data_IF_582077500136
#
_entry.id   IF_582077500136
#
_cell.length_a   1.000
_cell.length_b   1.000
_cell.length_c   1.000
_cell.angle_alpha   90.00
_cell.angle_beta   90.00
_cell.angle_gamma   90.00
#
_symmetry.space_group_name_H-M   'P 1'
#
loop_
_entity.id
_entity.type
_entity.pdbx_description
1 polymer ?
#
# COMPACT_ATOMS: atom_id res chain seq x y z
N UNK A 1 -10.42 31.51 -53.96
CA UNK A 1 -9.81 29.97 -54.40
C UNK A 1 -8.33 30.61 -53.96
N UNK A 2 -7.50 30.09 -52.55
CA UNK A 2 -5.86 30.20 -51.70
C UNK A 2 -6.40 29.23 -50.82
N UNK A 3 -5.00 28.50 -51.40
CA UNK A 3 -4.37 26.90 -50.31
C UNK A 3 -3.74 27.35 -49.59
N UNK A 4 -3.65 26.79 -48.09
CA UNK A 4 -3.06 26.84 -46.55
C UNK A 4 -2.25 25.74 -47.06
N UNK A 5 -1.15 25.86 -46.18
CA UNK A 5 -0.82 26.31 -44.53
C UNK A 5 1.05 26.97 -44.48
N UNK A 6 0.82 27.76 -43.91
CA UNK A 6 1.73 27.58 -42.46
C UNK A 6 1.04 27.36 -41.32
N UNK A 7 1.44 26.33 -40.35
CA UNK A 7 1.16 25.77 -39.38
C UNK A 7 2.36 26.24 -38.05
N UNK A 8 2.31 27.45 -37.19
CA UNK A 8 3.19 27.94 -36.55
C UNK A 8 2.87 27.27 -35.03
N UNK A 9 3.33 25.67 -35.03
CA UNK A 9 3.25 24.92 -33.70
C UNK A 9 4.65 25.86 -32.68
N UNK A 10 3.53 25.94 -31.47
CA UNK A 10 4.35 26.75 -30.10
C UNK A 10 5.71 25.78 -29.79
N UNK A 11 6.85 26.33 -29.84
CA UNK A 11 7.78 25.50 -29.24
C UNK A 11 7.71 24.87 -27.87
N UNK A 12 8.31 23.53 -27.87
CA UNK A 12 7.92 23.12 -26.18
C UNK A 12 8.71 24.08 -24.99
N UNK A 13 9.09 23.66 -24.11
CA UNK A 13 10.04 24.05 -23.47
C UNK A 13 10.97 23.31 -23.23
N UNK A 14 11.37 22.49 -23.82
CA UNK A 14 12.32 21.50 -24.22
C UNK A 14 13.13 22.26 -25.39
N UNK A 15 12.56 22.69 -26.24
CA UNK A 15 13.10 23.39 -27.40
C UNK A 15 13.33 24.86 -27.30
N UNK A 16 12.28 25.63 -26.08
CA UNK A 16 13.24 26.91 -25.59
C UNK A 16 14.54 26.86 -24.60
N UNK A 17 14.51 26.00 -23.80
CA UNK A 17 15.33 25.40 -22.91
C UNK A 17 16.79 24.69 -23.65
N UNK A 18 17.12 24.31 -25.06
CA UNK A 18 18.04 23.63 -25.83
C UNK A 18 18.08 25.08 -26.44
N UNK A 19 17.50 26.00 -27.27
CA UNK A 19 17.62 27.11 -27.80
C UNK A 19 19.19 27.98 -27.13
N UNK A 20 18.27 28.25 -25.51
CA UNK A 20 18.98 29.02 -24.78
C UNK A 20 20.05 28.28 -24.50
N UNK A 21 20.22 27.04 -24.08
CA UNK A 21 21.36 26.46 -24.22
C UNK A 21 22.78 26.84 -25.25
N UNK A 22 22.50 26.62 -26.90
CA UNK A 22 22.51 26.60 -27.59
C UNK A 22 23.44 27.89 -27.88
N UNK A 23 22.47 28.98 -27.21
CA UNK A 23 22.85 30.55 -27.15
C UNK A 23 23.89 30.70 -26.21
N UNK A 24 23.52 30.39 -24.82
CA UNK A 24 24.62 30.34 -23.57
C UNK A 24 26.10 29.66 -24.26
N UNK A 25 26.12 28.75 -25.06
CA UNK A 25 27.36 27.81 -25.10
C UNK A 25 27.72 28.90 -26.11
N UNK A 26 27.59 29.54 -26.98
CA UNK A 26 28.23 30.31 -27.93
C UNK A 26 28.71 31.52 -27.51
N UNK A 27 27.99 32.32 -26.02
CA UNK A 27 28.16 33.43 -25.19
C UNK A 27 29.35 33.13 -24.13
N UNK A 28 29.41 31.67 -24.50
CA UNK A 28 30.71 31.20 -23.05
C UNK A 28 32.45 31.02 -23.68
N UNK A 29 32.09 31.66 -24.65
CA UNK A 29 33.78 31.67 -25.58
C UNK A 29 34.71 32.71 -25.62
N UNK A 30 34.46 33.98 -24.25
CA UNK A 30 35.23 34.53 -23.94
C UNK A 30 36.04 34.87 -22.40
N UNK A 31 37.41 35.35 -22.17
CA UNK A 31 38.11 34.82 -21.35
C UNK A 31 38.02 35.70 -19.79
N UNK A 32 38.37 35.35 -18.75
CA UNK A 32 38.29 35.62 -17.38
C UNK A 32 38.41 36.79 -16.55
N UNK A 33 37.97 37.11 -15.42
CA UNK A 33 38.96 37.85 -14.10
C UNK A 33 37.84 38.18 -13.07
N UNK A 34 38.38 38.74 -12.13
CA UNK A 34 38.69 37.85 -11.17
C UNK A 34 38.06 38.72 -9.35
N UNK A 35 38.60 38.11 -8.13
CA UNK A 35 38.81 38.77 -7.15
C UNK A 35 37.42 39.45 -6.45
N UNK A 36 37.38 39.33 -5.02
CA UNK A 36 37.71 38.92 -3.25
C UNK A 36 37.20 39.45 -2.43
N UNK A 37 37.56 39.28 -1.54
CA UNK A 37 37.50 39.85 0.06
C UNK A 37 36.15 40.39 1.04
N UNK A 38 35.94 39.51 2.11
CA UNK A 38 36.31 40.18 3.66
C UNK A 38 34.96 41.08 3.86
N UNK A 39 34.78 41.16 5.26
CA UNK A 39 34.98 40.90 6.33
C UNK A 39 33.61 41.09 7.52
N UNK A 40 33.88 40.50 8.74
CA UNK A 40 33.62 40.68 10.19
C UNK A 40 32.03 41.30 10.82
N UNK A 41 32.40 40.67 11.96
CA UNK A 41 30.90 41.03 12.87
C UNK A 41 30.97 41.93 13.93
N UNK A 42 29.90 42.01 14.78
CA UNK A 42 29.73 42.56 15.77
C UNK A 42 27.96 42.26 16.72
N UNK A 43 28.50 41.83 18.11
CA UNK A 43 26.98 41.83 19.08
C UNK A 43 27.24 43.05 20.08
N UNK A 44 25.54 43.37 20.55
CA UNK A 44 25.63 42.46 22.10
C UNK A 44 24.13 42.38 23.09
N UNK A 45 24.43 41.38 24.01
CA UNK A 45 23.99 41.65 25.32
C UNK A 45 22.39 41.50 25.42
N UNK A 46 22.22 40.54 26.54
CA UNK A 46 20.81 40.84 27.45
C UNK A 46 20.96 41.27 28.46
N UNK A 47 20.24 41.43 30.07
CA UNK A 47 19.69 40.29 30.41
C UNK A 47 18.24 41.04 31.38
N UNK A 48 18.11 40.39 32.87
CA UNK A 48 17.96 38.97 33.60
C UNK A 48 16.52 38.57 33.92
N UNK A 49 17.07 37.46 34.94
CA UNK A 49 16.25 36.58 35.14
C UNK A 49 15.36 36.99 36.88
N UNK A 50 14.53 36.17 37.74
CA UNK A 50 14.34 36.32 38.98
C UNK A 50 13.50 35.21 39.41
N UNK A 51 14.51 34.20 40.08
CA UNK A 51 14.00 33.26 41.30
C UNK A 51 12.86 33.30 42.21
N UNK A 52 11.98 32.10 42.35
CA UNK A 52 11.93 31.10 43.16
C UNK A 52 10.47 30.49 43.98
N UNK A 53 10.96 28.98 44.43
CA UNK A 53 9.84 28.62 45.71
C UNK A 53 8.77 27.64 45.21
N UNK A 54 9.39 26.35 45.59
CA UNK A 54 8.88 26.01 46.58
C UNK A 54 7.28 24.99 46.63
N UNK A 55 7.11 23.83 46.62
CA UNK A 55 5.85 22.63 47.03
C UNK A 55 5.43 23.17 47.88
N UNK A 56 4.11 22.13 48.76
CA UNK A 56 3.50 20.91 48.03
C UNK A 56 2.48 20.39 48.03
N UNK A 57 2.13 19.25 47.81
CA UNK A 57 1.08 18.36 47.89
C UNK A 57 -0.05 18.23 48.89
N UNK A 58 -1.54 17.93 48.72
CA UNK A 58 -1.85 16.36 48.89
C UNK A 58 -2.83 15.58 47.70
N UNK A 59 -2.82 14.43 47.79
CA UNK A 59 -3.86 13.20 48.56
C UNK A 59 -4.66 13.37 47.73
N UNK A 60 -5.21 11.86 47.05
CA UNK A 60 -6.13 11.00 46.06
C UNK A 60 -7.52 11.01 47.32
N UNK A 61 -8.84 10.80 46.80
CA UNK A 61 -8.96 9.58 46.43
C UNK A 61 -10.45 8.98 45.54
N UNK A 62 -10.24 7.80 44.80
CA UNK A 62 -11.55 6.99 44.74
C UNK A 62 -11.82 6.19 45.20
N UNK A 63 -13.08 5.49 45.21
CA UNK A 63 -14.96 5.82 45.05
C UNK A 63 -15.56 5.21 45.41
N UNK A 64 -16.84 4.91 45.66
CA UNK A 64 -17.65 4.31 46.23
C UNK A 64 -18.52 3.47 45.69
N UNK A 65 -18.67 1.89 45.81
CA UNK A 65 -19.39 0.72 45.54
C UNK A 65 -20.36 0.79 45.62
N UNK A 66 -21.49 0.62 44.64
CA UNK A 66 -22.63 0.51 45.15
C UNK A 66 -23.33 -1.25 44.82
N UNK A 67 -23.63 -1.96 46.08
CA UNK A 67 -23.88 -3.38 45.65
C UNK A 67 -25.30 -3.36 45.56
N UNK A 68 -25.48 -4.45 44.35
CA UNK A 68 -27.12 -5.22 44.29
C UNK A 68 -27.23 -6.32 43.38
N UNK A 69 -27.20 -7.42 44.39
CA UNK A 69 -26.90 -8.91 43.70
C UNK A 69 -28.51 -9.09 43.40
N UNK A 70 -29.20 -10.05 42.39
CA UNK A 70 -29.75 -10.67 42.14
C UNK A 70 -29.83 -11.12 40.60
N UNK A 71 -29.43 -12.78 40.10
CA UNK A 71 -30.31 -13.74 40.68
C UNK A 71 -30.85 -14.30 39.53
N UNK A 72 -30.50 -15.75 39.38
CA UNK A 72 -31.32 -16.46 38.59
C UNK A 72 -31.77 -16.98 37.45
N UNK A 73 -31.46 -17.63 36.68
CA UNK A 73 -32.37 -18.32 35.85
C UNK A 73 -32.32 -18.70 34.55
N UNK A 74 -31.57 -19.76 34.23
CA UNK A 74 -31.71 -21.14 32.96
C UNK A 74 -33.00 -21.33 32.82
N UNK A 75 -33.80 -22.17 32.12
CA UNK A 75 -33.44 -23.82 31.54
C UNK A 75 -33.46 -23.82 30.04
N UNK A 76 -32.67 -24.95 29.83
CA UNK A 76 -32.99 -25.44 28.68
C UNK A 76 -34.07 -26.56 29.01
N UNK A 77 -34.75 -27.52 27.76
CA UNK A 77 -34.27 -28.65 27.79
C UNK A 77 -34.45 -29.17 26.14
N UNK A 78 -33.57 -30.17 25.47
CA UNK A 78 -33.41 -31.33 25.49
C UNK A 78 -34.99 -32.35 25.07
N UNK A 79 -34.79 -32.81 24.16
CA UNK A 79 -35.02 -33.77 23.44
C UNK A 79 -34.98 -34.44 21.94
N UNK A 80 -33.61 -34.69 21.71
CA UNK A 80 -34.31 -36.43 20.49
C UNK A 80 -34.64 -36.48 19.56
N UNK A 81 -34.60 -37.51 18.73
CA UNK A 81 -35.39 -37.97 17.29
C UNK A 81 -34.14 -38.15 16.55
N UNK A 82 -34.02 -39.32 16.51
CA UNK A 82 -33.09 -40.56 15.19
C UNK A 82 -34.28 -40.38 14.10
N UNK A 83 -33.15 -40.55 12.66
CA UNK A 83 -33.71 -41.11 11.77
C UNK A 83 -33.14 -41.05 10.82
N UNK A 84 -32.11 -42.36 10.29
CA UNK A 84 -31.63 -42.86 8.75
C UNK A 84 -32.48 -42.95 7.85
N UNK A 85 -32.20 -42.14 6.72
CA UNK A 85 -32.22 -42.74 5.48
C UNK A 85 -31.29 -42.22 4.35
N UNK A 86 -30.98 -43.17 3.85
CA UNK A 86 -30.04 -43.06 2.60
C UNK A 86 -30.69 -42.52 1.15
N UNK A 87 -29.66 -41.89 0.47
CA UNK A 87 -30.17 -41.39 -0.57
C UNK A 87 -29.30 -40.40 -1.75
N UNK A 88 -28.88 -41.27 -2.66
CA UNK A 88 -27.87 -41.02 -3.29
C UNK A 88 -28.18 -39.84 -4.90
N UNK A 89 -27.32 -38.65 -4.93
CA UNK A 89 -27.12 -38.25 -6.16
C UNK A 89 -27.26 -36.59 -6.14
N UNK A 90 -26.63 -36.43 -6.54
CA UNK A 90 -26.45 -35.15 -7.90
C UNK A 90 -25.96 -33.71 -7.06
N UNK A 91 -24.61 -33.05 -7.52
CA UNK A 91 -24.14 -31.84 -7.67
C UNK A 91 -24.41 -30.95 -8.31
N UNK A 92 -25.37 -30.11 -7.86
CA UNK A 92 -26.06 -29.04 -8.34
C UNK A 92 -25.40 -27.87 -8.12
N UNK A 93 -24.51 -27.87 -9.12
CA UNK A 93 -23.68 -26.51 -9.55
C UNK A 93 -24.53 -25.16 -9.27
N UNK A 94 -24.69 -24.23 -8.30
CA UNK A 94 -25.53 -23.47 -8.58
C UNK A 94 -25.20 -22.22 -9.76
N UNK A 95 -26.36 -22.09 -10.77
CA UNK A 95 -26.47 -21.10 -11.92
C UNK A 95 -26.56 -19.29 -10.74
N UNK A 96 -25.21 -18.85 -11.59
CA UNK A 96 -25.68 -17.31 -11.47
C UNK A 96 -27.34 -17.03 -12.40
N UNK A 97 -28.06 -16.27 -11.98
CA UNK A 97 -28.75 -15.60 -12.57
C UNK A 97 -28.63 -14.02 -12.86
N UNK A 98 -28.54 -13.72 -14.08
CA UNK A 98 -28.09 -12.20 -14.27
C UNK A 98 -29.66 -12.04 -15.21
N UNK A 99 -30.37 -11.05 -14.38
CA UNK A 99 -31.43 -10.32 -14.77
C UNK A 99 -30.65 -8.97 -15.69
N UNK A 100 -31.86 -9.13 -17.14
CA UNK A 100 -31.14 -7.80 -18.08
C UNK A 100 -32.36 -6.99 -17.68
N UNK A 101 -32.33 -5.79 -17.85
CA UNK A 101 -32.98 -4.69 -18.61
C UNK A 101 -32.04 -3.97 -19.92
N UNK A 102 -33.02 -3.92 -20.68
CA UNK A 102 -32.68 -3.74 -22.39
C UNK A 102 -32.69 -2.16 -22.73
N UNK A 103 -31.78 -1.57 -23.70
CA UNK A 103 -32.37 -0.82 -24.71
C UNK A 103 -31.44 -1.26 -26.10
N UNK A 104 -31.47 -1.94 -27.19
CA UNK A 104 -31.36 -2.34 -28.35
C UNK A 104 -30.91 -1.05 -29.10
N UNK A 105 -30.06 -1.45 -30.26
CA UNK A 105 -29.62 -2.57 -31.46
C UNK A 105 -28.83 -2.15 -32.74
N UNK A 106 -28.54 -2.70 -33.20
CA UNK A 106 -27.74 -2.98 -35.04
C UNK A 106 -26.74 -3.45 -35.04
N UNK A 107 -26.26 -4.45 -35.33
CA UNK A 107 -26.56 -5.47 -36.02
C UNK A 107 -24.88 -5.78 -36.86
N UNK A 108 -24.99 -6.64 -37.43
CA UNK A 108 -25.18 -8.21 -37.68
C UNK A 108 -24.22 -9.27 -38.11
N UNK A 109 -23.86 -10.73 -37.88
CA UNK A 109 -22.88 -11.66 -38.58
C UNK A 109 -21.59 -11.72 -38.54
N UNK A 110 -20.91 -12.77 -38.68
CA UNK A 110 -21.35 -14.03 -38.20
C UNK A 110 -20.06 -14.96 -39.04
N UNK A 111 -19.43 -15.77 -38.10
CA UNK A 111 -18.49 -17.10 -38.58
C UNK A 111 -16.88 -16.69 -37.90
N UNK A 112 -16.31 -17.59 -38.11
CA UNK A 112 -16.22 -19.15 -37.26
C UNK A 112 -14.68 -19.01 -37.39
N UNK A 113 -14.03 -20.19 -36.62
CA UNK A 113 -13.02 -20.58 -35.96
C UNK A 113 -11.58 -21.09 -36.94
N UNK A 114 -10.84 -20.84 -37.00
CA UNK A 114 -9.56 -22.31 -37.26
C UNK A 114 -8.43 -21.68 -38.67
N UNK A 115 -7.03 -21.71 -38.02
CA UNK A 115 -5.82 -22.00 -38.42
C UNK A 115 -5.13 -21.44 -39.71
N UNK A 116 -3.78 -20.90 -39.50
CA UNK A 116 -3.20 -19.94 -40.45
C UNK A 116 -2.78 -20.79 -41.77
N UNK A 117 -2.17 -20.17 -42.32
CA UNK A 117 -1.71 -20.46 -43.71
C UNK A 117 -1.24 -19.59 -44.58
N UNK A 118 0.35 -19.18 -44.21
CA UNK A 118 1.59 -19.47 -45.18
C UNK A 118 1.47 -17.65 -45.89
N UNK A 119 2.67 -17.24 -46.50
CA UNK A 119 4.13 -17.38 -46.71
C UNK A 119 5.09 -16.36 -46.82
N UNK A 120 6.04 -16.58 -46.25
CA UNK A 120 7.35 -15.97 -45.70
C UNK A 120 8.69 -16.10 -44.95
N UNK A 121 8.75 -17.28 -44.97
CA UNK A 121 10.21 -17.58 -44.12
C UNK A 121 10.38 -18.97 -44.92
N UNK A 122 11.96 -18.91 -45.22
CA UNK A 122 12.92 -19.93 -45.36
C UNK A 122 12.88 -20.34 -46.86
N UNK A 123 13.83 -19.40 -47.91
CA UNK A 123 14.80 -19.89 -48.25
C UNK A 123 15.70 -18.88 -48.46
N UNK A 124 17.41 -19.24 -48.15
CA UNK A 124 18.47 -18.50 -48.54
C UNK A 124 19.12 -18.97 -49.53
N UNK A 125 20.59 -18.89 -50.09
CA UNK A 125 21.28 -18.10 -50.88
C UNK A 125 21.60 -17.94 -52.35
N UNK A 126 21.65 -16.78 -52.43
CA UNK A 126 23.08 -16.74 -53.18
C UNK A 126 23.45 -16.16 -54.47
N UNK A 127 23.61 -15.13 -54.67
CA UNK A 127 24.49 -14.86 -55.63
C UNK A 127 25.42 -13.42 -55.99
N UNK A 128 26.64 -14.09 -56.41
CA UNK A 128 27.67 -12.73 -56.55
C UNK A 128 27.50 -11.81 -57.31
N UNK A 129 27.50 -11.09 -56.95
CA UNK A 129 28.26 -9.57 -58.25
C UNK A 129 29.63 -8.87 -57.92
N UNK A 130 30.51 -8.87 -58.55
CA UNK A 130 31.83 -8.28 -58.38
C UNK A 130 31.97 -6.75 -58.06
N UNK A 131 32.90 -6.86 -57.45
CA UNK A 131 33.51 -4.86 -57.29
C UNK A 131 34.52 -5.07 -58.39
N UNK A 132 34.44 -4.19 -59.50
CA UNK A 132 35.62 -4.12 -60.46
C UNK A 132 36.20 -2.21 -59.76
N UNK A 133 37.55 -2.55 -59.40
CA UNK A 133 37.88 -1.02 -58.83
C UNK A 133 38.48 0.10 -60.25
N UNK A 134 37.58 0.67 -60.09
CA UNK A 134 38.31 1.44 -60.90
C UNK A 134 37.47 3.04 -60.87
N UNK A 135 37.36 3.56 -59.69
CA UNK A 135 37.61 5.24 -59.62
C UNK A 135 37.91 5.91 -58.09
N UNK A 136 39.03 5.73 -57.92
CA UNK A 136 39.18 5.91 -56.54
C UNK A 136 39.94 7.74 -57.12
N UNK A 137 39.33 8.94 -56.53
CA UNK A 137 39.73 10.24 -56.05
C UNK A 137 38.63 10.95 -56.08
N UNK A 138 39.32 11.41 -54.77
CA UNK A 138 39.17 12.86 -53.98
C UNK A 138 37.88 12.97 -52.76
N UNK A 139 38.00 12.77 -51.76
CA UNK A 139 38.57 13.82 -50.96
C UNK A 139 38.11 13.38 -49.36
N UNK A 140 39.21 14.26 -48.53
CA UNK A 140 39.48 14.66 -47.04
C UNK A 140 38.68 13.97 -45.97
N UNK A 141 39.14 12.93 -45.09
CA UNK A 141 39.23 12.44 -43.82
C UNK A 141 38.08 13.48 -43.16
N UNK A 142 36.56 13.53 -42.73
CA UNK A 142 36.56 14.70 -41.77
C UNK A 142 36.58 14.17 -40.68
N UNK A 143 36.25 14.34 -39.57
CA UNK A 143 36.15 14.05 -37.90
C UNK A 143 35.60 13.22 -37.43
N UNK A 144 34.30 13.23 -38.12
CA UNK A 144 33.20 12.38 -38.04
C UNK A 144 33.27 10.80 -37.92
N UNK A 145 34.54 10.50 -38.20
CA UNK A 145 35.12 9.24 -38.09
C UNK A 145 35.53 9.08 -36.89
N UNK A 146 35.92 9.84 -36.13
CA UNK A 146 36.01 9.92 -34.59
C UNK A 146 34.79 9.89 -33.91
N UNK A 147 34.25 10.62 -33.87
CA UNK A 147 32.32 10.97 -33.26
C UNK A 147 31.82 9.17 -33.77
N UNK A 148 31.77 8.85 -34.83
CA UNK A 148 31.49 7.48 -35.07
C UNK A 148 31.47 6.40 -33.93
N UNK A 149 32.78 6.58 -33.76
CA UNK A 149 33.42 5.86 -32.25
C UNK A 149 33.10 5.80 -31.06
N UNK A 150 32.96 7.14 -30.46
CA UNK A 150 32.29 7.66 -29.32
C UNK A 150 30.55 7.11 -29.67
N UNK A 151 29.91 7.28 -30.62
CA UNK A 151 28.31 7.34 -30.90
C UNK A 151 28.17 5.86 -31.15
N UNK A 152 29.08 4.55 -30.97
CA UNK A 152 29.14 3.51 -30.79
C UNK A 152 28.91 2.75 -29.22
N UNK A 153 29.45 3.81 -28.33
CA UNK A 153 29.30 3.32 -27.14
C UNK A 153 28.20 4.18 -25.92
N UNK A 154 27.54 5.01 -27.04
CA UNK A 154 25.88 4.93 -26.78
C UNK A 154 25.32 3.86 -26.53
N UNK A 155 24.79 3.20 -25.64
CA UNK A 155 23.96 1.83 -25.57
C UNK A 155 22.24 2.66 -26.09
N UNK A 156 22.49 2.19 -27.07
CA UNK A 156 20.53 2.39 -27.65
C UNK A 156 20.21 2.49 -26.84
N UNK A 157 18.99 3.26 -26.21
CA UNK A 157 18.58 3.20 -25.05
C UNK A 157 16.98 2.42 -25.73
N UNK A 158 17.01 1.14 -25.79
CA UNK A 158 15.76 0.64 -26.61
C UNK A 158 14.95 0.68 -25.24
N UNK A 159 14.08 1.48 -25.74
CA UNK A 159 12.83 1.88 -24.51
C UNK A 159 12.38 0.92 -24.09
N UNK A 160 12.56 -0.44 -23.41
CA UNK A 160 11.48 -1.52 -23.37
C UNK A 160 10.70 -0.37 -22.61
N UNK A 161 9.39 -0.81 -23.54
CA UNK A 161 7.94 -1.06 -23.06
C UNK A 161 7.92 -1.24 -21.83
N UNK A 162 8.25 -1.18 -20.90
CA UNK A 162 8.01 -1.56 -18.90
C UNK A 162 6.89 -2.26 -19.66
N UNK A 163 6.73 -4.07 -19.37
CA UNK A 163 5.22 -4.37 -19.82
C UNK A 163 4.35 -4.23 -18.83
N UNK A 164 2.86 -3.84 -19.76
CA UNK A 164 1.70 -3.03 -19.52
C UNK A 164 1.78 -4.11 -18.12
N UNK A 165 1.52 -4.01 -16.92
CA UNK A 165 1.28 -4.47 -15.29
C UNK A 165 -0.37 -4.45 -15.43
N UNK A 166 -0.81 -5.28 -15.41
CA UNK A 166 -2.58 -5.88 -15.14
C UNK A 166 -2.45 -4.59 -13.92
N UNK A 167 -3.12 -3.77 -14.31
CA UNK A 167 -3.98 -2.32 -13.14
C UNK A 167 -4.07 -3.35 -12.17
N UNK A 168 -4.12 -2.44 -10.47
CA UNK A 168 -4.58 -3.16 -9.05
C UNK A 168 -5.34 -2.08 -8.74
N UNK A 169 -6.55 -2.58 -8.27
CA UNK A 169 -7.58 -1.77 -6.99
C UNK A 169 -8.28 -2.53 -5.85
N UNK A 170 -6.88 -2.19 -4.84
CA UNK A 170 -7.48 -3.53 -4.04
C UNK A 170 -8.60 -2.64 -2.89
N UNK A 171 -8.62 -1.68 -2.95
CA UNK A 171 -9.88 -0.76 -2.14
C UNK A 171 -10.66 0.10 -2.54
N UNK A 172 -11.72 0.81 -2.05
CA UNK A 172 -12.45 1.99 -2.85
C UNK A 172 -13.38 1.20 -3.98
N UNK A 173 -14.23 2.07 -4.69
CA UNK A 173 -14.97 2.05 -5.57
C UNK A 173 -14.32 2.09 -6.91
N UNK A 174 -14.95 0.96 -7.59
CA UNK A 174 -14.70 0.89 -8.97
C UNK A 174 -14.81 2.23 -9.54
N UNK A 175 -13.97 2.47 -10.72
CA UNK A 175 -14.29 3.64 -11.67
C UNK A 175 -13.60 4.86 -10.74
N UNK A 176 -13.17 4.73 -9.90
CA UNK A 176 -12.30 5.58 -9.31
C UNK A 176 -10.59 6.07 -9.99
N UNK A 177 -10.72 5.36 -10.38
CA UNK A 177 -9.05 5.67 -11.53
C UNK A 177 -9.12 5.35 -12.63
N UNK A 178 -7.75 5.75 -13.37
CA UNK A 178 -7.59 5.31 -14.55
C UNK A 178 -6.01 5.47 -14.98
N UNK A 179 -5.25 4.90 -15.69
CA UNK A 179 -4.21 5.12 -16.18
C UNK A 179 -3.60 6.52 -16.32
N UNK A 180 -2.66 7.56 -16.07
CA UNK A 180 -2.24 8.91 -15.97
C UNK A 180 -1.85 8.62 -17.29
N UNK A 181 -2.00 9.83 -18.17
CA UNK A 181 -1.08 10.65 -19.41
C UNK A 181 0.27 10.27 -19.50
N UNK A 182 0.60 10.10 -18.09
CA UNK A 182 2.91 9.91 -18.44
C UNK A 182 2.65 8.28 -17.88
N UNK A 183 4.21 7.82 -18.20
CA UNK A 183 4.48 6.82 -17.76
C UNK A 183 4.45 6.66 -16.28
N UNK A 184 3.90 5.76 -15.42
CA UNK A 184 4.16 6.02 -14.15
C UNK A 184 3.59 6.45 -13.30
N UNK A 185 2.30 6.91 -13.49
CA UNK A 185 1.49 7.95 -12.91
C UNK A 185 0.41 7.29 -13.05
N UNK A 186 -0.57 7.98 -12.17
CA UNK A 186 -2.56 7.19 -12.42
C UNK A 186 -3.49 8.07 -11.77
N UNK A 187 -4.07 7.91 -12.93
CA UNK A 187 -5.68 9.08 -12.54
C UNK A 187 -6.31 8.37 -11.04
N UNK A 188 -6.44 9.47 -10.12
CA UNK A 188 -7.72 9.40 -8.96
C UNK A 188 -9.09 10.26 -9.14
N UNK A 189 -10.12 10.32 -9.33
CA UNK A 189 -11.03 11.09 -9.57
C UNK A 189 -10.90 11.91 -8.32
N UNK A 190 -11.22 13.41 -8.67
CA UNK A 190 -10.83 15.17 -7.73
C UNK A 190 -11.62 14.43 -6.33
N UNK A 191 -11.33 14.72 -5.37
CA UNK A 191 -11.71 14.78 -4.10
C UNK A 191 -10.71 16.96 -3.41
N UNK A 192 -11.59 17.13 -3.57
CA UNK A 192 -11.33 18.95 -2.95
C UNK A 192 -10.11 18.56 -2.08
N UNK A 193 -10.92 17.86 -1.05
CA UNK A 193 -10.19 17.74 0.43
C UNK A 193 -8.74 16.97 0.44
N UNK A 194 -8.81 15.67 -0.46
CA UNK A 194 -7.75 15.03 -0.55
C UNK A 194 -6.89 15.81 -1.29
N UNK A 195 -7.14 16.99 -2.45
CA UNK A 195 -5.69 17.19 -3.17
C UNK A 195 -5.13 18.63 -2.29
N UNK A 196 -6.02 19.28 -1.52
CA UNK A 196 -5.60 20.15 -0.14
C UNK A 196 -5.06 19.17 0.45
N UNK A 197 -4.85 18.27 0.78
CA UNK A 197 -3.89 17.38 1.71
C UNK A 197 -2.53 17.00 0.83
N UNK A 198 -2.92 16.98 -0.27
CA UNK A 198 -1.62 16.36 -1.28
C UNK A 198 -0.72 17.67 -1.61
N UNK A 199 -1.15 18.93 -1.97
CA UNK A 199 -0.78 20.08 -2.18
C UNK A 199 0.19 20.34 -0.74
N UNK A 200 -0.47 20.36 0.55
CA UNK A 200 0.24 20.53 1.62
C UNK A 200 1.59 19.31 1.95
N UNK A 201 1.07 17.84 1.95
CA UNK A 201 2.37 16.96 1.69
C UNK A 201 3.49 17.52 0.82
N UNK A 202 2.91 18.28 -0.17
CA UNK A 202 4.29 17.65 -1.06
C UNK A 202 5.47 19.10 -0.53
N UNK A 203 5.03 19.87 0.29
CA UNK A 203 5.82 20.46 1.38
C UNK A 203 6.01 19.75 2.80
N UNK A 204 5.65 19.31 3.40
CA UNK A 204 5.67 18.44 4.19
C UNK A 204 7.06 17.48 4.47
N UNK A 205 7.56 17.36 5.44
CA UNK A 205 8.61 16.02 6.07
C UNK A 205 8.17 14.52 5.23
N UNK A 206 6.71 14.87 5.18
CA UNK A 206 5.75 12.81 4.85
C UNK A 206 6.02 12.85 3.38
N UNK A 207 6.77 13.80 2.80
CA UNK A 207 6.62 13.93 0.89
C UNK A 207 7.07 12.75 0.87
N UNK A 208 8.39 11.79 0.58
CA UNK A 208 9.09 10.72 0.81
C UNK A 208 8.07 9.03 0.84
N UNK A 209 7.09 9.79 1.75
CA UNK A 209 6.12 8.50 2.00
C UNK A 209 4.82 8.77 1.57
N UNK A 210 4.53 9.26 0.61
CA UNK A 210 3.31 9.15 -0.08
C UNK A 210 3.53 10.04 -1.70
N UNK A 211 2.66 9.13 -2.31
CA UNK A 211 2.29 9.19 -3.51
C UNK A 211 2.94 10.71 -4.05
N UNK A 212 3.71 10.99 -4.99
CA UNK A 212 3.72 12.42 -5.71
C UNK A 212 2.67 13.07 -6.58
N UNK A 213 2.20 14.39 -5.99
CA UNK A 213 1.06 14.69 -6.79
C UNK A 213 1.76 15.42 -8.00
N UNK A 214 1.28 15.41 -8.88
CA UNK A 214 1.29 16.55 -10.18
C UNK A 214 0.71 17.14 -10.71
N UNK A 215 -0.71 17.56 -10.11
CA UNK A 215 -1.65 18.61 -10.01
C UNK A 215 -2.79 17.47 -10.87
N UNK A 216 -3.80 18.47 -11.44
CA UNK A 216 -4.98 18.04 -11.71
C UNK A 216 -5.16 17.64 -13.09
N UNK A 217 -5.70 17.05 -13.80
CA UNK A 217 -6.17 16.76 -15.42
C UNK A 217 -7.49 16.73 -15.55
N UNK A 218 -8.13 17.23 -16.44
CA UNK A 218 -9.23 16.88 -16.70
C UNK A 218 -9.44 15.91 -17.86
N UNK A 219 -10.40 14.36 -17.80
CA UNK A 219 -10.73 13.69 -18.80
C UNK A 219 -11.41 14.59 -19.79
N UNK A 220 -11.17 13.39 -20.75
CA UNK A 220 -12.23 13.85 -22.47
C UNK A 220 -13.64 14.11 -21.75
N UNK A 221 -14.02 13.84 -21.02
CA UNK A 221 -15.87 13.81 -20.39
C UNK A 221 -15.64 15.08 -19.60
N UNK A 222 -14.70 15.54 -19.40
CA UNK A 222 -14.85 17.05 -18.42
C UNK A 222 -14.79 17.08 -16.91
N UNK A 223 -14.42 15.17 -16.86
CA UNK A 223 -14.21 14.69 -15.22
C UNK A 223 -12.52 15.27 -15.23
N UNK A 224 -12.59 15.65 -13.28
CA UNK A 224 -11.50 15.89 -13.09
C UNK A 224 -10.56 14.71 -12.12
N UNK A 225 -9.69 15.08 -12.12
CA UNK A 225 -8.61 13.56 -12.00
C UNK A 225 -7.53 14.30 -10.69
N UNK A 226 -6.81 13.96 -9.58
CA UNK A 226 -5.86 14.01 -8.94
C UNK A 226 -4.59 13.37 -10.04
N UNK A 227 -3.65 13.95 -10.28
CA UNK A 227 -2.32 12.75 -11.31
C UNK A 227 -1.42 12.65 -10.15
N UNK A 228 -1.39 11.12 -9.42
CA UNK A 228 -0.41 10.84 -8.48
C UNK A 228 0.22 10.01 -9.35
N UNK A 229 1.86 9.77 -8.83
CA UNK A 229 2.76 9.11 -8.84
C UNK A 229 1.75 6.90 -8.85
N UNK A 230 2.19 6.53 -9.67
CA UNK A 230 1.74 5.36 -9.37
C UNK A 230 2.64 4.74 -9.00
N UNK A 231 2.57 3.83 -7.64
CA UNK A 231 3.28 3.48 -6.43
C UNK A 231 3.84 1.90 -7.08
N UNK A 232 3.43 1.32 -7.99
CA UNK A 232 3.50 -0.11 -8.32
C UNK A 232 4.07 0.27 -9.48
N UNK A 233 4.44 1.29 -10.30
CA UNK A 233 5.44 1.49 -11.63
C UNK A 233 7.00 0.96 -11.35
N UNK A 234 7.45 0.62 -10.59
CA UNK A 234 8.70 -0.18 -10.65
C UNK A 234 9.10 -1.55 -10.04
N UNK A 235 7.90 -1.79 -9.94
CA UNK A 235 7.70 -3.13 -8.80
C UNK A 235 7.68 -4.24 -10.53
N UNK A 236 8.56 -5.84 -10.00
CA UNK A 236 8.09 -6.48 -11.16
C UNK A 236 6.79 -7.88 -9.89
N UNK A 237 5.79 -7.80 -10.65
CA UNK A 237 5.01 -8.69 -10.19
C UNK A 237 4.33 -8.47 -8.34
N UNK A 238 4.06 -7.19 -8.36
CA UNK A 238 3.65 -6.69 -6.84
C UNK A 238 3.07 -7.41 -6.12
N UNK A 239 3.24 -7.97 -5.02
CA UNK A 239 2.60 -8.16 -4.04
C UNK A 239 2.07 -7.23 -3.03
N UNK A 240 0.90 -6.59 -2.87
CA UNK A 240 -0.06 -5.33 -2.27
C UNK A 240 -0.70 -5.33 -1.44
N UNK A 241 -0.84 -4.76 -0.49
CA UNK A 241 -1.66 -4.78 0.72
C UNK A 241 -1.81 -3.34 1.24
N UNK A 242 -3.28 -3.71 1.34
CA UNK A 242 -3.81 -2.32 1.91
C UNK A 242 -4.14 -2.11 3.75
N UNK A 243 -3.79 -1.70 4.04
CA UNK A 243 -3.77 -1.33 5.93
C UNK A 243 -4.57 -0.16 6.05
N UNK A 244 -5.86 0.14 6.61
CA UNK A 244 -6.24 1.20 6.63
C UNK A 244 -5.96 1.18 8.28
N UNK A 245 -5.73 2.19 8.79
CA UNK A 245 -4.76 2.98 10.30
C UNK A 245 -5.77 3.84 10.89
N UNK A 246 -6.30 4.14 12.29
CA UNK A 246 -6.37 4.98 13.45
C UNK A 246 -7.31 4.00 13.61
N UNK A 247 -8.01 4.38 15.41
CA UNK A 247 -8.64 3.65 15.75
C UNK A 247 -10.60 3.83 15.70
N UNK A 248 -10.22 4.94 14.66
CA UNK A 248 -11.73 5.42 14.10
C UNK A 248 -11.85 5.71 12.58
N UNK A 249 -12.92 5.40 11.51
CA UNK A 249 -12.85 5.49 10.17
C UNK A 249 -13.97 6.44 10.01
N UNK A 250 -14.67 7.04 10.76
CA UNK A 250 -15.49 8.20 10.53
C UNK A 250 -14.73 9.41 11.43
N UNK A 251 -15.26 10.42 10.58
CA UNK A 251 -15.24 11.93 11.04
C UNK A 251 -16.21 12.38 12.52
N UNK A 252 -15.81 13.05 13.27
CA UNK A 252 -16.44 13.75 14.17
C UNK A 252 -17.93 14.22 13.31
N UNK A 253 -17.81 15.07 12.92
CA UNK A 253 -18.87 15.43 11.99
C UNK A 253 -19.93 14.83 11.11
N UNK A 254 -19.37 13.65 10.44
CA UNK A 254 -20.31 12.22 10.17
C UNK A 254 -21.23 11.99 11.63
N UNK A 255 -20.94 11.57 12.69
CA UNK A 255 -21.24 11.84 13.55
C UNK A 255 -22.59 12.49 13.84
N UNK A 256 -22.12 13.80 13.98
CA UNK A 256 -22.79 14.76 14.60
C UNK A 256 -23.62 15.23 13.38
N UNK A 257 -23.95 15.20 12.44
CA UNK A 257 -24.42 15.20 10.89
C UNK A 257 -25.55 13.86 11.50
N UNK A 258 -25.37 12.47 11.54
CA UNK A 258 -25.82 11.70 12.01
C UNK A 258 -27.15 11.44 12.94
N UNK A 259 -26.59 12.64 14.01
CA UNK A 259 -27.30 12.64 15.09
C UNK A 259 -28.63 13.95 14.97
N UNK A 260 -28.07 15.12 14.37
CA UNK A 260 -29.16 15.82 13.60
C UNK A 260 -30.19 15.04 12.76
N UNK A 261 -29.75 14.29 11.38
CA UNK A 261 -30.24 14.21 10.62
C UNK A 261 -30.01 12.88 10.30
N UNK A 262 -30.83 11.53 10.95
CA UNK A 262 -30.05 9.70 10.69
C UNK A 262 -30.83 9.43 9.60
N UNK A 263 -29.44 9.52 8.30
CA UNK A 263 -29.77 8.78 7.02
C UNK A 263 -30.08 6.81 6.72
N UNK A 264 -30.52 6.62 7.14
CA UNK A 264 -30.90 4.99 7.02
C UNK A 264 -30.27 4.67 5.58
N UNK A 265 -29.67 3.68 5.44
CA UNK A 265 -28.94 2.80 4.15
C UNK A 265 -29.06 1.30 4.48
N UNK A 266 -30.13 1.16 3.40
CA UNK A 266 -30.29 -0.24 3.19
C UNK A 266 -28.68 -1.60 2.89
N UNK A 267 -27.95 -0.75 1.82
CA UNK A 267 -26.71 -1.40 1.10
C UNK A 267 -25.50 -1.81 2.80
N UNK A 268 -25.96 -0.97 3.54
CA UNK A 268 -25.03 -0.99 4.97
C UNK A 268 -25.48 -2.57 5.75
N UNK A 269 -26.69 -2.14 6.24
CA UNK A 269 -27.88 -3.65 6.17
C UNK A 269 -27.52 -4.68 6.19
N UNK A 270 -27.81 -4.80 4.86
CA UNK A 270 -27.69 -6.07 3.72
C UNK A 270 -26.15 -6.55 3.93
N UNK A 271 -24.91 -5.62 3.66
CA UNK A 271 -23.67 -6.21 4.12
C UNK A 271 -23.30 -6.60 5.30
N UNK A 272 -24.30 -5.88 6.64
CA UNK A 272 -23.74 -6.39 7.99
C UNK A 272 -24.64 -7.74 7.97
N UNK A 273 -25.80 -8.24 7.61
CA UNK A 273 -26.72 -9.53 7.79
C UNK A 273 -25.35 -10.34 6.76
N UNK A 274 -25.33 -10.06 5.52
CA UNK A 274 -24.26 -10.89 5.23
C UNK A 274 -23.05 -11.81 5.86
N UNK A 275 -22.59 -10.77 7.10
CA UNK A 275 -21.71 -10.89 7.59
C UNK A 275 -22.32 -11.79 9.36
N UNK A 276 -22.81 -11.10 9.69
CA UNK A 276 -23.28 -11.58 11.19
C UNK A 276 -25.28 -11.40 11.00
N UNK A 277 -25.86 -12.28 10.77
CA UNK A 277 -27.21 -11.76 10.96
C UNK A 277 -28.03 -11.83 12.67
N UNK A 278 -27.42 -11.46 13.22
CA UNK A 278 -27.47 -11.10 14.82
C UNK A 278 -27.04 -9.66 15.14
N UNK A 279 -26.13 -8.76 14.39
CA UNK A 279 -25.77 -8.38 14.98
C UNK A 279 -26.65 -6.92 14.50
N UNK A 280 -27.64 -6.89 14.03
CA UNK A 280 -28.41 -5.51 13.78
C UNK A 280 -29.49 -6.01 15.09
N UNK A 281 -29.95 -4.18 15.35
CA UNK A 281 -31.30 -4.77 16.50
C UNK A 281 -32.46 -4.60 15.89
N UNK A 282 -33.54 -4.45 16.61
CA UNK A 282 -34.53 -5.53 16.17
C UNK A 282 -35.63 -4.44 15.34
N UNK A 283 -35.45 -2.79 15.67
CA UNK A 283 -35.30 -1.81 15.08
C UNK A 283 -34.88 -1.68 13.51
N UNK A 284 -33.75 -2.20 13.61
CA UNK A 284 -32.73 -2.11 12.28
C UNK A 284 -33.18 -3.07 11.01
N UNK A 285 -33.62 -4.08 11.80
CA UNK A 285 -34.20 -5.43 11.22
C UNK A 285 -35.38 -5.40 10.53
N UNK A 286 -36.41 -4.13 11.50
CA UNK A 286 -37.36 -3.42 10.66
C UNK A 286 -37.24 -2.53 9.94
N UNK A 287 -36.41 -1.68 9.84
CA UNK A 287 -36.08 -1.30 8.93
C UNK A 287 -35.48 -1.11 7.62
N UNK A 288 -34.65 -2.28 7.94
CA UNK A 288 -33.69 -3.07 6.48
C UNK A 288 -32.80 -1.85 6.22
N UNK A 289 -32.40 -1.28 7.13
CA UNK A 289 -31.76 -0.32 7.44
C UNK A 289 -30.79 -0.11 8.64
N UNK A 290 -29.40 0.52 8.69
CA UNK A 290 -28.77 1.31 8.98
C UNK A 290 -28.13 2.08 8.78
N UNK A 291 -27.50 3.10 9.91
CA UNK A 291 -26.82 4.31 9.62
C UNK A 291 -25.63 4.30 9.44
N UNK A 292 -24.65 5.19 8.47
CA UNK A 292 -23.60 4.97 8.50
C UNK A 292 -22.54 4.82 9.59
N UNK A 293 -22.82 5.95 10.74
CA UNK A 293 -21.84 5.85 11.94
C UNK A 293 -21.99 4.56 12.61
N UNK A 294 -23.20 3.68 12.77
CA UNK A 294 -23.60 2.57 13.08
C UNK A 294 -23.19 1.68 12.56
N UNK A 295 -22.81 1.40 11.58
CA UNK A 295 -21.99 0.52 10.53
C UNK A 295 -20.74 0.49 10.82
N UNK A 296 -19.81 1.80 10.38
CA UNK A 296 -18.61 2.34 10.80
C UNK A 296 -18.15 1.18 11.89
N UNK A 297 -19.07 1.77 12.87
CA UNK A 297 -18.60 1.66 14.67
C UNK A 297 -18.77 -0.45 14.27
N UNK A 298 -19.84 -0.66 13.98
CA UNK A 298 -19.82 -1.73 14.05
C UNK A 298 -18.79 -2.71 13.41
N UNK A 299 -18.18 -2.39 12.46
CA UNK A 299 -17.35 -2.81 11.54
C UNK A 299 -15.85 -2.94 12.16
N UNK A 300 -15.57 -1.71 13.15
CA UNK A 300 -14.52 -1.39 13.93
C UNK A 300 -14.76 -2.79 14.91
N UNK A 301 -15.74 -2.44 15.75
CA UNK A 301 -15.79 -3.62 16.33
C UNK A 301 -15.48 -4.84 16.44
N UNK A 302 -15.77 -5.39 14.98
CA UNK A 302 -15.40 -6.57 14.11
C UNK A 302 -14.25 -7.34 13.35
N UNK A 303 -13.07 -6.17 13.47
CA UNK A 303 -12.10 -6.34 12.89
C UNK A 303 -11.05 -5.77 13.73
N UNK A 304 -9.88 -5.34 13.78
CA UNK A 304 -8.70 -5.49 14.25
C UNK A 304 -8.54 -3.67 14.59
N UNK A 305 -9.81 -2.88 13.92
CA UNK A 305 -9.02 -1.80 14.03
C UNK A 305 -9.49 -0.74 15.28
N UNK A 306 -10.49 -1.73 16.48
CA UNK A 306 -10.63 -0.78 17.60
C UNK A 306 -9.77 -1.28 18.86
N UNK A 307 -9.24 -2.27 18.37
CA UNK A 307 -8.30 -3.09 19.33
C UNK A 307 -6.15 -2.34 18.86
N UNK A 308 -6.07 -2.57 18.10
CA UNK A 308 -5.02 -2.56 17.35
C UNK A 308 -4.71 -1.06 16.52
N UNK A 309 -5.66 -0.49 16.56
CA UNK A 309 -5.65 0.91 15.69
C UNK A 309 -5.15 0.31 13.77
N UNK A 310 -5.11 -0.45 14.10
CA UNK A 310 -5.47 -0.73 12.19
C UNK A 310 -6.31 -2.01 11.77
N UNK A 311 -6.58 -2.05 10.55
CA UNK A 311 -7.12 -3.12 9.64
C UNK A 311 -6.68 -3.61 8.38
N UNK A 312 -6.97 -5.07 8.08
CA UNK A 312 -6.50 -5.42 6.29
C UNK A 312 -7.34 -4.79 5.78
N UNK A 313 -7.31 -4.47 4.67
CA UNK A 313 -8.70 -3.92 4.24
C UNK A 313 -8.48 -5.41 2.64
N UNK A 314 -7.37 -5.29 1.97
CA UNK A 314 -7.47 -5.97 0.91
C UNK A 314 -6.17 -6.86 0.34
N UNK A 315 -5.80 -7.66 0.17
CA UNK A 315 -4.33 -8.20 -0.58
C UNK A 315 -4.38 -9.08 -1.75
N UNK A 316 -3.21 -8.55 -2.34
CA UNK A 316 -3.07 -9.25 -4.09
C UNK A 316 -1.58 -9.91 -3.56
N UNK A 317 -1.62 -10.71 -4.00
CA UNK A 317 -0.24 -11.80 -4.35
C UNK A 317 0.50 -11.53 -6.05
N UNK A 318 2.16 -12.42 -5.75
CA UNK A 318 2.05 -12.16 -7.21
C UNK A 318 1.92 -12.52 -8.34
N UNK A 319 1.29 -14.13 -8.08
CA UNK A 319 0.13 -15.19 -9.08
C UNK A 319 -1.19 -14.25 -9.16
N UNK A 320 -1.11 -13.40 -8.90
CA UNK A 320 -2.62 -12.98 -9.03
C UNK A 320 -3.83 -12.96 -8.10
N UNK A 321 -3.72 -13.68 -7.36
CA UNK A 321 -4.64 -13.62 -6.07
C UNK A 321 -5.04 -12.98 -5.56
N UNK A 322 -6.28 -12.42 -5.53
CA UNK A 322 -6.44 -11.75 -4.05
C UNK A 322 -7.58 -12.14 -3.18
N UNK A 323 -7.33 -11.09 -1.85
CA UNK A 323 -8.59 -11.71 -0.85
C UNK A 323 -8.82 -9.82 -0.65
N UNK A 324 -10.11 -10.09 -0.39
CA UNK A 324 -10.74 -8.95 0.22
C UNK A 324 -11.63 -9.41 1.47
N UNK A 325 -11.04 -10.72 2.18
CA UNK A 325 -11.95 -11.64 2.88
C UNK A 325 -11.09 -11.07 4.38
N UNK A 326 -10.95 -10.01 5.07
CA UNK A 326 -10.86 -9.58 6.09
C UNK A 326 -11.39 -8.80 6.71
N UNK A 327 -12.61 -9.07 6.77
CA UNK A 327 -14.44 -7.99 7.44
C UNK A 327 -13.95 -8.48 8.92
N UNK A 328 -13.71 -9.80 9.48
CA UNK A 328 -13.76 -10.11 10.71
C UNK A 328 -12.47 -10.37 11.26
N UNK A 329 -10.99 -10.09 10.37
CA UNK A 329 -10.32 -10.02 10.82
C UNK A 329 -9.28 -9.59 12.13
N UNK A 330 -9.69 -10.19 12.93
CA UNK A 330 -9.79 -9.13 14.48
C UNK A 330 -8.30 -9.27 15.37
N UNK A 331 -8.04 -10.62 15.90
CA UNK A 331 -7.28 -11.52 16.73
C UNK A 331 -5.82 -10.85 16.43
N UNK A 332 -4.89 -10.55 17.35
CA UNK A 332 -3.00 -10.16 16.50
C UNK A 332 -2.77 -11.58 15.97
N UNK A 333 -3.02 -12.86 16.33
CA UNK A 333 -2.79 -14.23 15.59
C UNK A 333 -3.54 -14.17 14.59
N UNK A 334 -4.41 -13.60 13.99
CA UNK A 334 -5.28 -13.69 12.52
C UNK A 334 -4.25 -12.99 11.93
N UNK A 335 -3.60 -11.58 12.63
CA UNK A 335 -3.19 -10.56 12.12
C UNK A 335 -1.85 -10.83 11.16
N UNK A 336 -0.99 -12.15 12.31
CA UNK A 336 -0.21 -12.59 12.28
C UNK A 336 0.13 -13.68 10.97
N UNK A 337 -1.15 -14.83 11.14
CA UNK A 337 -1.30 -14.96 9.92
C UNK A 337 -1.44 -14.50 8.60
N UNK A 338 -2.04 -13.24 8.37
CA UNK A 338 -2.19 -13.01 6.89
C UNK A 338 -0.87 -12.59 6.13
N UNK A 339 -0.46 -11.63 7.72
CA UNK A 339 1.32 -11.16 6.82
C UNK A 339 2.06 -12.12 6.88
N UNK A 340 1.95 -13.73 7.45
CA UNK A 340 3.05 -14.59 6.74
C UNK A 340 2.12 -15.22 5.42
N UNK A 341 0.94 -14.96 5.45
CA UNK A 341 0.66 -15.50 3.91
C UNK A 341 0.83 -14.11 3.28
N UNK A 342 1.10 -13.17 3.30
CA UNK A 342 1.53 -12.39 2.62
C UNK A 342 2.68 -11.85 1.81
N UNK A 343 3.38 -12.52 3.21
CA UNK A 343 5.18 -12.45 2.80
C UNK A 343 5.72 -13.89 2.31
N UNK A 344 4.44 -14.63 1.97
CA UNK A 344 4.91 -16.12 1.20
C UNK A 344 5.78 -15.89 0.39
N UNK A 345 7.02 -16.84 0.22
CA UNK A 345 7.76 -16.79 -0.76
C UNK A 345 9.46 -15.85 -0.30
N UNK A 346 8.90 -15.03 0.02
CA UNK A 346 9.53 -13.70 0.38
C UNK A 346 10.23 -13.14 1.76
N UNK A 347 10.49 -14.32 2.85
CA UNK A 347 10.78 -13.80 4.41
C UNK A 347 11.53 -12.45 4.07
N UNK A 348 12.75 -12.98 3.47
CA UNK A 348 13.69 -11.39 3.27
C UNK A 348 13.33 -10.15 3.35
N UNK A 349 11.75 -9.81 3.06
CA UNK A 349 11.07 -8.06 2.54
C UNK A 349 11.08 -7.81 4.12
N UNK A 350 10.35 -8.52 5.15
CA UNK A 350 10.21 -8.44 6.40
C UNK A 350 10.80 -6.97 7.07
N UNK A 351 12.00 -7.55 7.54
CA UNK A 351 12.66 -6.35 7.58
C UNK A 351 12.96 -4.75 7.07
N UNK A 352 12.69 -4.95 5.82
CA UNK A 352 12.55 -3.88 5.02
C UNK A 352 11.43 -2.83 5.52
N UNK A 353 10.10 -3.73 5.71
CA UNK A 353 9.13 -3.66 6.23
C UNK A 353 8.69 -2.64 7.24
N UNK A 354 9.76 -3.22 8.46
CA UNK A 354 10.04 -2.82 10.01
C UNK A 354 10.71 -1.61 9.69
N UNK A 355 11.81 -1.69 9.29
CA UNK A 355 13.01 -0.30 8.52
C UNK A 355 12.36 0.52 8.06
N UNK A 356 10.76 0.72 6.99
CA UNK A 356 10.66 1.69 6.32
C UNK A 356 9.13 1.90 7.45
N UNK A 357 8.49 1.14 8.27
CA UNK A 357 7.37 1.84 9.41
C UNK A 357 8.36 2.41 10.54
N UNK A 358 9.58 1.87 10.66
CA UNK A 358 10.11 2.48 11.93
C UNK A 358 10.44 4.41 11.24
N UNK A 359 10.80 4.50 9.80
CA UNK A 359 11.03 5.56 9.15
C UNK A 359 9.71 6.62 9.21
N UNK A 360 8.56 5.59 8.49
CA UNK A 360 7.41 6.35 8.88
C UNK A 360 6.68 7.19 10.07
N UNK A 361 6.97 6.44 11.09
CA UNK A 361 6.92 6.50 12.36
C UNK A 361 7.51 7.87 13.35
N UNK A 362 9.10 7.71 12.73
CA UNK A 362 10.05 8.31 12.94
C UNK A 362 9.05 10.38 12.61
N UNK A 363 8.66 9.99 11.33
CA UNK A 363 8.78 11.24 10.50
C UNK A 363 7.61 11.75 10.70
N UNK A 364 6.55 11.15 11.11
CA UNK A 364 4.96 11.42 11.52
C UNK A 364 5.13 12.26 12.94
N UNK A 365 6.07 11.41 13.66
CA UNK A 365 5.96 12.57 15.34
C UNK A 365 6.72 13.95 14.78
N UNK A 366 7.35 14.16 14.09
CA UNK A 366 7.85 15.98 13.77
C UNK A 366 7.41 16.55 12.45
N UNK A 367 6.02 15.83 11.76
CA UNK A 367 5.23 16.31 10.75
C UNK A 367 4.25 17.33 11.14
N UNK A 368 4.26 18.47 10.68
CA UNK A 368 3.70 19.79 10.73
C UNK A 368 2.50 19.36 10.28
N UNK A 369 1.99 19.28 9.17
CA UNK A 369 0.91 18.56 8.40
C UNK A 369 0.39 17.57 9.58
N UNK A 370 0.94 16.42 10.08
CA UNK A 370 0.40 15.16 10.76
C UNK A 370 -0.15 16.03 12.46
N UNK A 371 0.25 16.24 13.17
CA UNK A 371 0.24 16.96 13.92
C UNK A 371 -1.31 18.00 13.85
N UNK A 372 -1.37 18.67 12.63
CA UNK A 372 -2.44 19.53 12.42
C UNK A 372 -3.87 19.00 11.52
N UNK A 373 -3.60 17.71 11.37
CA UNK A 373 -4.58 17.31 10.67
C UNK A 373 -5.14 15.55 11.50
N UNK A 374 -6.54 15.75 11.68
CA UNK A 374 -6.98 14.80 11.57
C UNK A 374 -6.82 13.63 10.73
N UNK A 375 -6.20 12.41 10.69
CA UNK A 375 -6.09 11.87 9.55
C UNK A 375 -7.17 10.51 9.79
N UNK A 376 -8.23 10.72 8.82
CA UNK A 376 -9.26 9.21 9.12
C UNK A 376 -9.54 8.73 7.81
N UNK A 377 -9.28 7.05 7.41
CA UNK A 377 -9.86 6.81 6.04
C UNK A 377 -8.60 6.42 5.08
N UNK A 378 -7.29 6.93 5.40
CA UNK A 378 -6.22 6.55 5.08
C UNK A 378 -5.58 5.28 5.40
N UNK A 379 -5.05 5.09 4.35
CA UNK A 379 -4.08 3.76 4.47
C UNK A 379 -2.37 4.04 4.43
N UNK A 380 -1.88 3.05 5.24
CA UNK A 380 -0.75 2.33 4.68
C UNK A 380 -0.75 1.39 3.57
N UNK A 381 0.06 1.70 2.46
CA UNK A 381 -0.40 0.42 1.09
C UNK A 381 1.23 -0.29 1.11
N UNK A 382 1.50 -1.32 1.71
CA UNK A 382 2.69 -2.13 1.30
C UNK A 382 2.68 -2.68 0.10
N UNK A 383 4.13 -2.79 -0.43
CA UNK A 383 4.12 -3.09 -1.65
C UNK A 383 5.37 -3.65 -1.68
N UNK A 384 5.49 -5.26 -2.67
CA UNK A 384 6.83 -5.81 -2.70
C UNK A 384 7.21 -6.78 -3.91
N UNK A 385 7.99 -6.75 -4.47
CA UNK A 385 8.67 -7.95 -5.19
C UNK A 385 9.66 -8.80 -4.88
N UNK A 386 9.96 -9.48 -5.38
CA UNK A 386 11.25 -10.44 -5.08
C UNK A 386 12.53 -9.52 -4.75
N UNK A 387 12.61 -8.50 -4.97
CA UNK A 387 13.78 -7.41 -4.60
C UNK A 387 13.70 -6.10 -4.00
N UNK A 388 12.45 -5.77 -3.94
CA UNK A 388 12.15 -4.25 -3.59
C UNK A 388 10.65 -4.20 -2.17
N UNK A 389 10.85 -3.49 -1.62
CA UNK A 389 10.14 -3.21 -0.53
C UNK A 389 9.41 -2.05 0.00
N UNK A 390 8.26 -1.50 -0.14
CA UNK A 390 8.31 -0.08 0.11
C UNK A 390 6.46 -0.13 0.96
N UNK A 391 6.45 1.16 1.78
CA UNK A 391 5.44 1.25 2.53
C UNK A 391 4.61 2.87 2.71
N UNK A 392 3.80 3.26 1.53
CA UNK A 392 3.31 4.88 1.51
C UNK A 392 1.60 4.49 2.32
N UNK A 393 1.60 6.19 2.71
CA UNK A 393 0.74 6.78 3.55
C UNK A 393 -0.32 7.06 1.45
N UNK A 394 -1.69 6.46 1.98
CA UNK A 394 -2.75 7.20 0.61
C UNK A 394 -3.61 7.31 0.92
N UNK A 395 -4.35 7.96 0.70
CA UNK A 395 -6.20 7.93 0.38
C UNK A 395 -6.83 8.95 1.52
N UNK A 396 -6.15 10.28 1.63
CA UNK A 396 -6.35 11.93 2.19
C UNK A 396 -8.17 12.20 2.19
N UNK A 397 -8.84 11.86 1.33
CA UNK A 397 -10.07 12.39 1.09
C UNK A 397 -10.93 12.33 1.98
N UNK A 398 -10.34 11.56 3.38
CA UNK A 398 -10.98 11.91 4.93
C UNK A 398 -10.18 12.59 6.28
N UNK A 399 -8.80 13.31 5.37
CA UNK A 399 -8.03 13.98 6.63
C UNK A 399 -8.64 15.42 6.46
N UNK A 400 -8.67 15.85 7.45
CA UNK A 400 -9.10 17.15 7.18
C UNK A 400 -8.19 18.29 8.20
N UNK A 401 -7.65 19.09 8.31
CA UNK A 401 -7.05 20.20 8.89
C UNK A 401 -7.46 20.46 10.49
N UNK A 402 -7.26 20.35 11.80
CA UNK A 402 -7.93 20.85 12.72
C UNK A 402 -8.44 22.36 12.90
N UNK A 403 -9.05 22.99 13.86
CA UNK A 403 -8.92 23.85 14.26
C UNK A 403 -7.34 25.11 14.58
N UNK A 404 -7.06 26.24 14.33
CA UNK A 404 -5.71 26.42 14.15
C UNK A 404 -5.25 26.42 15.40
N UNK A 405 -5.68 25.96 16.91
CA UNK A 405 -5.06 26.06 17.93
C UNK A 405 -5.30 24.73 18.55
N UNK A 406 -5.72 23.64 17.58
CA UNK A 406 -5.32 22.13 18.64
C UNK A 406 -4.75 21.44 17.48
N UNK A 407 -3.65 20.96 18.29
CA UNK A 407 -3.22 19.72 18.09
C UNK A 407 -3.01 18.47 18.45
N UNK A 408 -3.42 17.28 17.54
CA UNK A 408 -3.64 16.22 18.30
C UNK A 408 -2.03 14.85 18.54
N UNK A 409 -1.79 14.24 19.66
CA UNK A 409 -0.68 13.56 19.32
C UNK A 409 -0.62 11.84 18.62
N UNK A 410 -2.06 11.47 18.32
CA UNK A 410 -2.67 10.38 17.63
C UNK A 410 -2.12 9.23 18.45
N UNK A 411 -1.80 9.13 19.61
CA UNK A 411 -1.72 8.13 20.55
C UNK A 411 -2.70 8.37 21.46
N UNK A 412 -3.39 9.82 21.99
CA UNK A 412 -4.14 9.50 23.18
C UNK A 412 -5.56 8.93 22.22
N UNK A 413 -6.58 8.50 23.88
CA UNK A 413 -7.77 7.76 23.46
C UNK A 413 -9.00 8.39 23.02
N UNK A 414 -9.23 8.35 21.80
CA UNK A 414 -10.19 8.87 21.00
C UNK A 414 -11.97 9.27 22.26
N UNK A 415 -11.64 10.87 22.19
CA UNK A 415 -13.43 11.17 22.62
C UNK A 415 -13.33 12.04 21.74
N UNK A 416 -15.06 11.97 21.95
CA UNK A 416 -15.78 13.20 20.85
C UNK A 416 -15.25 14.97 21.48
N UNK A 417 -14.94 15.23 20.52
CA UNK A 417 -14.39 16.49 20.22
C UNK A 417 -12.74 16.87 20.91
N UNK A 418 -11.75 15.82 21.04
CA UNK A 418 -10.21 15.97 21.00
C UNK A 418 -10.11 15.42 19.78
N UNK A 419 -10.78 15.09 18.62
CA UNK A 419 -10.07 14.72 17.10
C UNK A 419 -9.12 13.59 17.25
N UNK A 420 -8.63 13.36 18.20
CA UNK A 420 -7.59 11.87 18.11
C UNK A 420 -7.98 10.94 17.10
N UNK A 421 -7.18 10.41 16.63
CA UNK A 421 -7.48 9.23 15.64
C UNK A 421 -6.86 7.81 16.08
N UNK A 422 -6.40 7.78 16.41
CA UNK A 422 -4.84 6.65 17.42
C UNK A 422 -3.98 6.13 15.91
N UNK A 423 -3.83 7.38 15.10
CA UNK A 423 -2.95 6.55 13.78
C UNK A 423 -1.26 6.06 14.37
N UNK A 424 -0.86 6.57 15.09
CA UNK A 424 0.36 6.46 15.90
C UNK A 424 -0.01 4.71 16.61
N UNK A 425 -1.05 4.51 17.37
CA UNK A 425 -1.23 3.38 17.69
C UNK A 425 -1.13 2.60 17.27
N UNK A 426 -1.85 2.40 15.47
CA UNK A 426 -1.78 1.45 14.52
C UNK A 426 -0.03 1.07 14.06
N UNK A 427 -0.10 2.14 13.68
CA UNK A 427 1.69 2.46 13.57
C UNK A 427 2.81 1.32 14.40
N UNK A 428 2.27 1.58 15.85
CA UNK A 428 3.31 0.95 16.77
C UNK A 428 2.86 -0.59 16.88
N UNK A 429 1.76 -1.24 17.17
CA UNK A 429 1.19 -2.13 16.83
C UNK A 429 1.46 -3.01 15.40
N UNK A 430 1.73 -2.10 14.58
CA UNK A 430 2.32 -2.83 13.01
C UNK A 430 3.93 -3.19 13.03
N UNK A 431 4.21 -2.32 13.83
CA UNK A 431 5.56 -2.92 13.75
C UNK A 431 5.82 -3.50 14.85
N UNK A 432 5.81 -3.78 16.25
CA UNK A 432 5.55 -4.79 16.84
C UNK A 432 5.17 -6.00 16.51
N UNK A 433 4.12 -5.70 15.93
CA UNK A 433 3.61 -7.33 15.06
C UNK A 433 4.73 -8.14 13.96
N UNK A 434 5.15 -7.05 12.79
CA UNK A 434 6.40 -7.75 12.62
C UNK A 434 7.47 -7.88 13.25
N UNK A 435 8.24 -7.11 14.21
CA UNK A 435 8.99 -7.69 15.05
C UNK A 435 8.77 -9.12 15.50
N UNK A 436 7.77 -9.07 16.13
CA UNK A 436 7.23 -10.60 16.62
C UNK A 436 7.47 -11.46 15.80
N UNK A 437 6.89 -11.11 14.55
CA UNK A 437 6.92 -12.31 13.31
C UNK A 437 8.68 -12.25 13.19
N UNK A 438 9.37 -11.58 12.87
CA UNK A 438 10.87 -11.34 12.45
C UNK A 438 11.75 -12.31 13.52
N UNK A 439 11.12 -12.43 14.67
CA UNK A 439 12.24 -13.26 15.91
C UNK A 439 11.51 -14.50 15.49
N UNK A 440 10.55 -14.85 15.64
CA UNK A 440 9.25 -16.24 15.23
C UNK A 440 10.23 -16.66 14.36
N UNK A 441 10.13 -16.37 12.63
CA UNK A 441 11.25 -16.80 11.70
C UNK A 441 12.78 -17.03 11.83
N UNK A 442 13.12 -16.42 12.43
CA UNK A 442 14.89 -16.29 12.86
C UNK A 442 14.50 -17.85 14.12
N UNK A 443 14.47 -17.94 14.58
CA UNK A 443 14.24 -19.00 15.97
C UNK A 443 13.61 -20.13 14.82
N UNK A 444 12.62 -20.20 14.01
CA UNK A 444 12.57 -21.34 13.57
C UNK A 444 13.47 -21.92 12.49
N UNK A 445 13.84 -20.88 11.99
CA UNK A 445 15.39 -20.93 10.79
C UNK A 445 16.64 -21.69 12.25
N UNK A 446 16.95 -21.20 13.12
CA UNK A 446 18.32 -22.08 13.91
C UNK A 446 17.56 -23.10 13.86
N UNK A 447 16.50 -23.43 14.53
CA UNK A 447 15.67 -24.98 14.80
C UNK A 447 16.01 -25.89 13.87
N UNK A 448 15.48 -25.56 12.70
CA UNK A 448 15.64 -25.81 11.55
C UNK A 448 17.57 -26.70 11.01
N UNK A 449 18.07 -25.91 11.71
CA UNK A 449 19.45 -25.48 11.43
C UNK A 449 20.62 -26.74 12.18
N UNK A 450 20.11 -27.08 13.30
CA UNK A 450 20.65 -28.08 14.32
C UNK A 450 20.91 -29.62 13.61
N UNK A 451 21.95 -30.14 13.53
CA UNK A 451 22.45 -31.60 13.33
C UNK A 451 21.68 -32.50 13.47
N UNK A 452 20.72 -33.24 13.26
CA UNK A 452 20.49 -34.78 13.80
C UNK A 452 21.75 -35.36 14.47
N UNK A 453 22.09 -35.93 15.55
CA UNK A 453 23.45 -36.43 15.77
C UNK A 453 23.31 -37.97 15.23
N UNK A 454 24.44 -37.86 14.20
CA UNK A 454 24.70 -39.36 13.81
C UNK A 454 24.75 -40.75 14.74
N UNK A 455 23.61 -41.40 14.02
CA UNK A 455 23.48 -42.93 15.29
C UNK A 455 25.02 -43.11 15.93
N UNK A 456 25.72 -42.93 16.53
CA UNK A 456 26.45 -43.68 17.16
C UNK A 456 26.75 -45.44 16.49
N UNK A 457 27.97 -45.69 15.54
CA UNK A 457 28.05 -47.23 15.40
C UNK A 457 28.25 -47.39 16.71
N UNK A 458 27.21 -48.51 16.86
CA UNK A 458 27.99 -49.75 17.98
C UNK A 458 28.01 -50.58 17.71
N UNK A 459 29.95 -50.34 17.76
CA UNK A 459 31.18 -51.47 17.69
C UNK A 459 31.60 -51.61 19.17
N UNK A 460 31.48 -51.00 20.12
CA UNK A 460 32.10 -50.96 21.42
C UNK A 460 31.36 -51.43 23.12
N UNK A 461 30.47 -52.48 22.35
CA UNK A 461 29.90 -52.85 23.37
C UNK A 461 29.89 -54.31 23.65
N UNK A 462 30.96 -54.97 23.37
CA UNK A 462 30.75 -56.48 23.85
C UNK A 462 32.12 -56.64 23.98
N UNK A 463 33.04 -56.10 24.56
CA UNK A 463 34.05 -56.06 25.50
C UNK A 463 34.50 -55.97 26.77
N UNK A 464 33.06 -55.94 27.34
CA UNK A 464 33.06 -55.68 28.78
C UNK A 464 32.33 -56.76 30.05
N UNK A 465 31.32 -57.62 29.15
CA UNK A 465 31.29 -58.69 29.85
C UNK A 465 32.37 -60.04 29.91
N UNK A 466 32.98 -60.11 29.56
CA UNK A 466 33.82 -61.62 29.78
C UNK A 466 34.90 -61.42 30.56
N UNK A 467 34.72 -60.02 31.60
CA UNK A 467 36.23 -59.90 32.01
C UNK A 467 35.58 -59.98 33.99
N UNK A 468 34.12 -60.11 34.16
CA UNK A 468 33.73 -60.68 35.71
C UNK A 468 33.38 -62.48 35.99
N UNK A 469 33.11 -63.23 34.85
CA UNK A 469 33.18 -64.61 34.78
C UNK A 469 34.38 -65.66 35.03
N UNK A 470 35.94 -64.64 35.68
CA UNK A 470 36.55 -65.62 36.42
C UNK A 470 37.19 -65.55 37.97
N UNK A 471 35.77 -65.47 39.07
CA UNK A 471 36.43 -65.66 40.30
C UNK A 471 35.89 -67.11 40.41
N UNK A 472 37.33 -67.82 40.15
CA UNK A 472 37.47 -69.22 40.99
C UNK A 472 37.08 -69.08 42.31
N UNK A 473 36.26 -70.09 43.03
CA UNK A 473 36.23 -70.28 44.33
C UNK A 473 36.72 -71.81 44.26
N UNK A 474 37.78 -71.98 45.40
CA UNK A 474 38.22 -72.94 46.64
C UNK A 474 39.60 -72.76 46.85
N UNK A 475 40.11 -73.78 47.78
CA UNK A 475 38.76 -74.31 49.44
C UNK A 475 38.90 -73.37 50.53
#
# INVERSE_FOLDING_TARGET
MALFPSSSRPRTLMEQLLARKIEAAAAAGGAPSAAAATATATAPASPPASTGSATPSPTSPNPPTVVGGVGVGLPLPLALGLGLGLGMGVVSRLRRTDSLDSTSSLGSLAFGEDVCRCDDCLLGIVDLYVISAAEAAKKKSSGWRKIRNIVQWTPFFQTYKKQRYPWVQLAGHQGNFKAGPEPGTVLKKLCPKEEECFQILMQDLLRPYVPVYKGQVTSEDGELYLQLQDLLSDYVQPCVMDCKVGVRTYLEEELSKAKEKPKLRKDMYDKMIQIDGHAPTAEEHAAKAVTKPRYMVWRETISSTATLGFRIEGIKKSDGTSSKDFKTTKSREQIKLAFVEFLSGHPHILPRYIQRLRAIRATLAVSEFFQTHEVIGSSLLFVHDQTHASIWLIDFAKTVELPPQLRIDHYSAWKVGNHEDGYLIGINNLIDIFVELQANMEAEAEASSIPIPSPVSGEDQEEREEREESGEDKP
#
